data_IF_738006369412
#
_entry.id   IF_738006369412
#
_cell.length_a   1.000
_cell.length_b   1.000
_cell.length_c   1.000
_cell.angle_alpha   90.00
_cell.angle_beta   90.00
_cell.angle_gamma   90.00
#
_symmetry.space_group_name_H-M   'P 1'
#
loop_
_entity.id
_entity.type
_entity.pdbx_description
1 polymer ?
#
# COMPACT_ATOMS: atom_id res chain seq x y z
N UNK A 1 -20.04 18.51 -70.09
CA UNK A 1 -20.90 18.05 -68.37
C UNK A 1 -19.69 17.21 -67.95
N UNK A 2 -19.08 17.97 -66.85
CA UNK A 2 -17.74 17.47 -66.24
C UNK A 2 -17.70 17.66 -65.07
N UNK A 3 -17.99 16.52 -64.00
CA UNK A 3 -18.28 16.56 -62.44
C UNK A 3 -16.96 16.95 -62.26
N UNK A 4 -16.39 17.59 -61.31
CA UNK A 4 -14.67 17.67 -60.75
C UNK A 4 -15.53 17.56 -58.95
N UNK A 5 -15.31 16.19 -58.94
CA UNK A 5 -15.13 15.55 -57.24
C UNK A 5 -13.81 16.27 -56.70
N UNK A 6 -13.98 17.49 -55.94
CA UNK A 6 -13.42 17.81 -54.93
C UNK A 6 -13.12 16.84 -53.62
N UNK A 7 -12.08 16.44 -53.61
CA UNK A 7 -11.23 15.35 -52.19
C UNK A 7 -10.86 16.65 -51.19
N UNK A 8 -11.61 16.95 -50.40
CA UNK A 8 -10.97 17.83 -49.08
C UNK A 8 -10.40 16.58 -48.05
N UNK A 9 -8.69 16.88 -48.41
CA UNK A 9 -8.21 16.38 -47.52
C UNK A 9 -8.33 16.65 -46.27
N UNK A 10 -9.35 16.83 -45.38
CA UNK A 10 -8.97 17.07 -43.79
C UNK A 10 -7.41 16.31 -43.16
N UNK A 11 -6.41 16.98 -43.83
CA UNK A 11 -5.03 16.75 -42.52
C UNK A 11 -5.76 17.14 -41.04
N UNK A 12 -5.95 15.41 -40.49
CA UNK A 12 -5.64 15.80 -39.14
C UNK A 12 -4.19 15.86 -38.14
N UNK A 13 -4.34 17.13 -38.20
CA UNK A 13 -3.29 17.56 -37.27
C UNK A 13 -3.37 16.86 -35.89
N UNK A 14 -2.45 15.78 -35.98
CA UNK A 14 -1.94 15.01 -34.89
C UNK A 14 -1.22 15.67 -34.06
N UNK A 15 -1.82 16.72 -32.97
CA UNK A 15 -0.79 17.82 -32.23
C UNK A 15 -0.22 16.58 -31.18
N UNK A 16 1.40 16.35 -31.64
CA UNK A 16 2.19 15.99 -30.95
C UNK A 16 2.59 16.79 -30.00
N UNK A 17 1.09 16.45 -28.45
CA UNK A 17 1.54 16.78 -27.75
C UNK A 17 2.73 16.58 -26.93
N UNK A 18 3.99 17.47 -27.12
CA UNK A 18 5.15 16.81 -26.45
C UNK A 18 5.18 16.73 -25.18
N UNK A 19 5.67 15.64 -24.57
CA UNK A 19 5.35 14.92 -23.37
C UNK A 19 6.79 15.49 -22.65
N UNK A 20 5.56 16.37 -21.85
CA UNK A 20 6.37 16.80 -20.74
C UNK A 20 6.02 15.66 -19.50
N UNK A 21 7.17 16.02 -18.79
CA UNK A 21 7.41 15.00 -17.48
C UNK A 21 5.84 15.17 -16.73
N UNK A 22 4.94 14.73 -16.51
CA UNK A 22 3.70 14.38 -15.76
C UNK A 22 3.92 13.95 -13.98
N UNK A 23 4.42 15.38 -13.58
CA UNK A 23 4.23 15.28 -12.05
C UNK A 23 3.24 15.29 -11.69
N UNK A 24 2.86 14.60 -10.51
CA UNK A 24 1.54 14.48 -9.74
C UNK A 24 2.37 14.58 -8.29
N UNK A 25 0.97 15.01 -7.42
CA UNK A 25 0.70 14.62 -6.04
C UNK A 25 -0.66 14.07 -5.80
N UNK A 26 -0.59 13.51 -5.05
CA UNK A 26 -2.21 12.93 -4.36
C UNK A 26 -2.43 12.78 -3.07
N UNK A 27 -3.69 12.81 -2.58
CA UNK A 27 -4.14 12.51 -1.37
C UNK A 27 -5.39 11.93 -1.39
N UNK A 28 -4.97 10.76 -0.40
CA UNK A 28 -6.37 9.58 -0.52
C UNK A 28 -6.73 8.95 1.18
N UNK A 29 -8.01 8.60 1.01
CA UNK A 29 -8.22 7.63 2.29
C UNK A 29 -9.32 6.57 1.76
N UNK A 30 -9.28 5.87 2.84
CA UNK A 30 -10.02 4.42 2.67
C UNK A 30 -10.00 3.64 3.65
N UNK A 31 -9.56 2.38 3.37
CA UNK A 31 -10.01 1.08 4.14
C UNK A 31 -9.03 0.03 4.37
N UNK A 32 -8.19 -0.17 5.24
CA UNK A 32 -7.54 -1.22 5.32
C UNK A 32 -7.88 -2.67 5.96
N UNK A 33 -7.79 -3.55 5.21
CA UNK A 33 -8.34 -5.00 5.91
C UNK A 33 -7.02 -5.67 5.84
N UNK A 34 -6.48 -6.06 6.97
CA UNK A 34 -5.63 -7.08 7.58
C UNK A 34 -5.73 -8.42 7.29
N UNK A 35 -4.71 -9.01 6.66
CA UNK A 35 -4.64 -10.06 6.57
C UNK A 35 -4.46 -10.85 7.59
N UNK A 36 -4.22 -12.23 7.69
CA UNK A 36 -3.79 -12.82 8.95
C UNK A 36 -2.23 -12.77 9.58
N UNK A 37 -1.96 -12.28 10.75
CA UNK A 37 -0.62 -12.20 11.43
C UNK A 37 0.04 -13.72 11.39
N UNK A 38 0.17 -14.08 10.11
CA UNK A 38 0.77 -15.57 10.61
C UNK A 38 1.65 -15.84 10.18
N UNK A 39 2.91 -17.75 11.12
CA UNK A 39 4.03 -17.49 11.01
C UNK A 39 4.39 -16.62 12.25
N UNK A 40 3.14 -16.07 13.51
CA UNK A 40 3.79 -15.76 14.47
C UNK A 40 4.90 -17.02 15.90
N UNK A 41 6.54 -16.10 15.66
CA UNK A 41 7.09 -16.34 16.76
C UNK A 41 7.42 -15.30 18.29
N UNK A 42 7.26 -16.03 18.91
CA UNK A 42 7.63 -15.29 20.64
C UNK A 42 8.59 -15.98 21.03
N UNK A 43 10.04 -14.99 21.07
CA UNK A 43 11.25 -15.55 21.83
C UNK A 43 10.75 -15.90 23.65
N UNK A 44 12.06 -16.49 24.49
CA UNK A 44 12.27 -16.98 25.22
C UNK A 44 11.96 -16.09 26.32
N UNK A 45 12.85 -14.59 26.35
CA UNK A 45 12.29 -13.84 27.41
C UNK A 45 10.97 -12.98 27.70
N UNK A 46 9.60 -13.54 26.83
CA UNK A 46 8.71 -13.05 27.26
C UNK A 46 7.68 -14.40 27.72
N UNK A 47 8.26 -15.36 28.06
CA UNK A 47 7.36 -16.34 28.74
C UNK A 47 7.86 -16.13 29.99
N UNK A 48 9.20 -16.22 30.28
CA UNK A 48 9.55 -17.05 31.21
C UNK A 48 9.79 -18.06 31.81
N UNK A 49 10.60 -18.63 31.79
CA UNK A 49 11.08 -20.52 32.72
C UNK A 49 11.74 -20.75 31.19
N UNK A 50 12.37 -20.88 30.59
CA UNK A 50 13.47 -22.10 29.96
C UNK A 50 12.18 -21.75 28.64
N UNK A 51 11.65 -21.29 27.93
CA UNK A 51 10.49 -21.82 26.81
C UNK A 51 11.24 -20.97 25.57
N UNK A 52 11.84 -21.81 24.62
CA UNK A 52 12.61 -20.93 23.47
C UNK A 52 11.54 -21.61 22.40
N UNK A 53 11.22 -20.30 21.58
CA UNK A 53 10.62 -19.98 20.55
C UNK A 53 9.18 -21.02 20.07
N UNK A 54 8.27 -20.48 20.51
CA UNK A 54 6.82 -20.66 21.26
C UNK A 54 6.07 -19.89 19.83
N UNK A 55 5.61 -21.37 19.26
CA UNK A 55 4.34 -20.84 17.90
C UNK A 55 3.33 -20.60 18.33
N UNK A 56 2.47 -19.37 18.43
CA UNK A 56 1.21 -18.95 18.30
C UNK A 56 0.63 -19.40 17.11
N UNK A 57 -0.93 -19.32 17.58
CA UNK A 57 -2.28 -19.19 16.77
C UNK A 57 -2.19 -18.08 16.02
N UNK A 58 -2.29 -17.79 14.51
CA UNK A 58 -2.67 -16.38 13.83
C UNK A 58 -3.27 -15.48 14.67
N UNK A 59 -2.73 -14.45 14.29
CA UNK A 59 -3.35 -13.01 15.23
C UNK A 59 -4.91 -12.51 14.42
N UNK A 60 -5.85 -12.26 14.70
CA UNK A 60 -6.43 -11.43 14.07
C UNK A 60 -6.45 -10.09 14.64
N UNK A 61 -6.79 -9.34 13.24
CA UNK A 61 -6.52 -7.82 13.05
C UNK A 61 -7.82 -6.94 12.77
N UNK A 62 -8.28 -6.21 13.48
CA UNK A 62 -9.51 -5.51 13.22
C UNK A 62 -9.40 -4.42 11.60
N UNK A 63 -10.29 -4.52 10.84
CA UNK A 63 -10.33 -3.34 9.66
C UNK A 63 -10.37 -2.20 10.08
N UNK A 64 -9.62 -0.87 10.00
CA UNK A 64 -8.89 0.08 10.05
C UNK A 64 -9.07 1.07 8.49
N UNK A 65 -9.18 2.41 9.61
CA UNK A 65 -8.69 3.54 8.24
C UNK A 65 -7.23 3.52 8.33
N UNK A 66 -7.47 4.10 6.63
CA UNK A 66 -6.21 4.63 6.12
C UNK A 66 -6.34 6.20 5.39
N UNK A 67 -5.49 6.59 5.79
CA UNK A 67 -5.03 7.51 5.12
C UNK A 67 -3.76 8.05 4.37
N UNK A 68 -3.45 8.82 3.21
CA UNK A 68 -1.99 8.90 2.85
C UNK A 68 -1.66 9.90 1.59
N UNK A 69 -0.80 10.02 1.18
CA UNK A 69 -0.23 11.19 0.05
C UNK A 69 0.60 10.10 -0.91
N UNK A 70 1.23 10.73 -1.92
CA UNK A 70 1.73 10.37 -2.73
C UNK A 70 2.12 11.29 -4.13
N UNK A 71 3.31 11.40 -4.39
CA UNK A 71 4.02 12.02 -5.11
C UNK A 71 4.34 11.45 -6.28
N UNK A 72 4.38 11.60 -7.63
CA UNK A 72 5.28 10.68 -8.84
C UNK A 72 5.24 11.45 -9.92
N UNK A 73 5.77 10.77 -10.96
CA UNK A 73 6.14 11.52 -11.91
C UNK A 73 6.78 10.64 -12.65
N UNK A 74 5.87 11.02 -14.05
CA UNK A 74 5.83 10.08 -15.24
C UNK A 74 7.07 10.31 -16.12
N UNK A 75 8.20 9.65 -16.68
CA UNK A 75 8.93 10.17 -17.49
C UNK A 75 8.67 10.46 -19.04
N UNK A 76 9.28 11.66 -19.21
CA UNK A 76 8.89 12.18 -20.59
C UNK A 76 9.33 11.39 -21.85
N UNK A 77 10.51 10.51 -21.71
CA UNK A 77 10.65 9.30 -22.86
C UNK A 77 9.89 7.83 -22.88
N UNK A 78 9.37 7.66 -21.30
CA UNK A 78 8.24 6.75 -21.31
C UNK A 78 6.88 7.08 -20.69
N UNK A 79 6.23 7.97 -21.29
CA UNK A 79 5.14 8.70 -20.61
C UNK A 79 3.81 7.15 -20.04
N UNK A 80 4.02 6.04 -20.25
CA UNK A 80 3.49 5.20 -19.95
C UNK A 80 4.19 4.48 -18.09
N UNK A 81 5.68 5.33 -18.14
CA UNK A 81 6.27 4.21 -16.80
C UNK A 81 6.50 5.50 -15.36
N UNK A 82 6.20 5.80 -14.72
CA UNK A 82 6.38 6.63 -13.64
C UNK A 82 6.93 5.74 -12.47
N UNK A 83 8.07 6.97 -11.57
CA UNK A 83 7.87 6.46 -10.16
C UNK A 83 7.64 7.25 -9.21
N UNK A 84 6.99 6.34 -7.67
CA UNK A 84 6.01 7.37 -7.04
C UNK A 84 6.40 6.67 -5.74
N UNK A 85 6.25 8.18 -5.31
CA UNK A 85 7.09 7.61 -3.72
C UNK A 85 5.41 8.04 -2.97
N UNK A 86 5.10 7.08 -1.87
CA UNK A 86 4.11 7.35 -0.99
C UNK A 86 4.30 6.87 -0.02
N UNK A 87 3.30 7.67 0.71
CA UNK A 87 3.04 7.47 2.55
C UNK A 87 1.99 8.15 2.60
N UNK A 88 1.75 6.70 4.17
CA UNK A 88 0.37 6.32 4.80
C UNK A 88 0.55 6.02 5.71
N UNK A 89 -0.85 5.82 6.69
CA UNK A 89 -0.61 5.49 8.11
C UNK A 89 -2.10 4.51 7.88
N UNK A 90 -1.70 4.18 8.72
CA UNK A 90 -3.29 2.93 8.74
C UNK A 90 -2.80 2.39 10.86
N UNK A 91 -4.36 2.64 10.87
CA UNK A 91 -4.68 2.38 12.63
C UNK A 91 -5.09 1.13 12.64
N UNK A 92 -4.79 -0.28 12.77
CA UNK A 92 -5.48 -1.74 12.97
C UNK A 92 -5.21 -1.96 14.09
N UNK A 93 -6.44 -2.32 15.54
CA UNK A 93 -6.54 -2.96 16.58
C UNK A 93 -6.31 -4.44 16.06
N UNK A 94 -5.58 -4.69 17.63
CA UNK A 94 -5.43 -6.41 17.51
C UNK A 94 -6.56 -6.96 18.60
N UNK A 95 -7.26 -7.80 17.91
CA UNK A 95 -8.46 -8.33 18.76
C UNK A 95 -7.96 -8.89 19.99
N UNK A 96 -8.61 -8.60 20.86
CA UNK A 96 -8.83 -9.12 22.51
C UNK A 96 -9.12 -10.88 22.01
N UNK A 97 -7.92 -11.59 21.82
CA UNK A 97 -8.17 -13.23 21.24
C UNK A 97 -7.64 -14.30 22.88
N UNK A 98 -7.52 -15.24 22.52
CA UNK A 98 -6.84 -16.29 23.57
C UNK A 98 -6.19 -17.02 22.48
N UNK A 99 -4.49 -16.21 22.50
CA UNK A 99 -3.68 -17.10 21.89
C UNK A 99 -3.42 -18.87 22.91
N UNK A 100 -3.29 -19.50 21.51
CA UNK A 100 -2.48 -20.92 21.76
C UNK A 100 -1.61 -20.94 21.39
N UNK A 101 -0.64 -21.08 21.86
CA UNK A 101 1.13 -21.52 21.84
C UNK A 101 1.42 -23.08 22.00
N UNK A 102 2.42 -23.42 21.12
CA UNK A 102 3.22 -24.83 21.45
C UNK A 102 4.86 -24.61 21.43
N UNK A 103 5.43 -25.28 22.71
CA UNK A 103 6.84 -25.18 23.10
C UNK A 103 7.71 -25.80 21.82
N UNK A 104 8.72 -25.64 21.49
CA UNK A 104 9.29 -26.94 20.75
C UNK A 104 9.81 -28.24 21.75
N UNK A 105 9.44 -27.73 22.84
CA UNK A 105 9.35 -29.05 24.18
C UNK A 105 8.43 -29.81 24.01
N UNK A 106 7.18 -29.55 23.20
CA UNK A 106 5.72 -29.95 23.42
C UNK A 106 4.67 -29.32 24.31
N UNK A 107 5.24 -28.66 25.12
CA UNK A 107 4.30 -27.67 26.00
C UNK A 107 3.11 -27.04 25.51
N UNK A 108 1.70 -27.10 25.52
CA UNK A 108 1.18 -25.88 25.01
C UNK A 108 0.91 -25.08 26.28
N UNK A 109 0.62 -23.94 25.56
CA UNK A 109 -0.06 -22.75 26.57
C UNK A 109 -1.23 -21.97 26.05
N UNK A 110 -2.02 -21.67 27.17
CA UNK A 110 -2.98 -20.33 26.97
C UNK A 110 -3.05 -19.36 27.38
N UNK A 111 -2.58 -18.16 26.41
CA UNK A 111 -2.75 -16.74 26.92
C UNK A 111 -3.92 -15.77 26.56
N UNK A 112 -4.21 -14.75 27.09
CA UNK A 112 -5.30 -13.94 27.25
C UNK A 112 -4.09 -12.95 26.25
N UNK A 113 -4.50 -12.47 25.28
CA UNK A 113 -3.76 -11.33 24.56
C UNK A 113 -5.07 -9.79 24.57
N UNK A 114 -4.26 -9.10 25.43
CA UNK A 114 -5.26 -7.45 25.57
C UNK A 114 -4.82 -7.06 24.10
N UNK A 115 -6.12 -6.20 23.57
CA UNK A 115 -6.39 -5.72 22.63
C UNK A 115 -5.68 -4.37 22.72
N UNK A 116 -4.50 -4.01 21.56
CA UNK A 116 -3.89 -2.50 21.84
C UNK A 116 -4.25 -2.45 20.29
N UNK A 117 -4.08 -1.39 20.19
CA UNK A 117 -4.15 0.15 19.01
C UNK A 117 -2.63 -0.20 18.40
N UNK A 118 -2.83 -0.55 17.31
CA UNK A 118 -0.94 -0.74 16.49
C UNK A 118 -1.13 0.66 15.26
N UNK A 119 -0.50 1.18 15.41
CA UNK A 119 -0.18 2.10 14.02
C UNK A 119 0.94 2.08 13.30
N UNK A 120 0.40 1.41 12.00
CA UNK A 120 1.51 1.23 10.95
C UNK A 120 1.68 2.41 10.08
N UNK A 121 2.75 2.92 9.91
CA UNK A 121 3.31 4.20 8.61
C UNK A 121 4.48 3.66 7.90
N UNK A 122 3.75 2.97 6.46
CA UNK A 122 4.62 2.28 5.35
C UNK A 122 4.60 3.40 4.28
N UNK A 123 6.15 3.74 4.13
CA UNK A 123 6.63 4.54 3.10
C UNK A 123 7.31 4.29 1.96
N UNK A 124 7.13 4.08 0.66
CA UNK A 124 7.13 3.05 -0.21
C UNK A 124 7.59 4.34 -1.66
N UNK A 125 8.53 3.37 -2.05
CA UNK A 125 8.68 3.49 -3.74
C UNK A 125 8.63 2.65 -5.01
N UNK A 126 7.67 3.16 -5.53
CA UNK A 126 6.44 2.38 -5.98
C UNK A 126 7.00 2.59 -8.01
N UNK A 127 7.34 1.68 -8.97
CA UNK A 127 7.04 1.80 -10.09
C UNK A 127 6.03 1.77 -10.72
N UNK A 128 5.55 3.04 -11.40
CA UNK A 128 3.86 2.68 -11.97
C UNK A 128 3.61 2.49 -13.46
N UNK A 129 2.89 1.42 -13.73
CA UNK A 129 3.10 1.58 -15.25
C UNK A 129 1.05 1.56 -15.46
N UNK A 130 1.21 2.47 -16.41
CA UNK A 130 -0.18 2.84 -17.24
C UNK A 130 -0.42 2.50 -18.14
N UNK A 131 -1.38 2.28 -19.01
CA UNK A 131 -2.03 1.42 -20.17
C UNK A 131 -1.78 2.91 -21.09
N UNK A 132 -1.21 3.48 -21.70
CA UNK A 132 -1.85 4.34 -22.86
C UNK A 132 -2.68 4.79 -23.96
N UNK A 133 -3.20 3.51 -24.40
CA UNK A 133 -3.86 3.18 -25.40
C UNK A 133 -5.58 3.46 -25.05
N UNK A 134 -6.50 3.30 -23.47
CA UNK A 134 -7.27 3.06 -23.41
C UNK A 134 -7.93 4.46 -23.41
N UNK A 135 -7.90 5.40 -22.84
CA UNK A 135 -8.50 6.59 -22.76
C UNK A 135 -7.75 7.51 -21.85
N UNK A 136 -7.98 9.14 -22.94
CA UNK A 136 -7.25 9.98 -21.94
C UNK A 136 -8.03 10.51 -20.63
N UNK A 137 -9.31 10.25 -21.24
CA UNK A 137 -10.45 10.09 -19.59
C UNK A 137 -10.10 9.19 -18.64
N UNK A 138 -9.86 7.44 -18.88
CA UNK A 138 -9.68 6.49 -17.88
C UNK A 138 -8.58 5.98 -18.18
N UNK A 139 -7.65 5.78 -17.27
CA UNK A 139 -6.47 4.98 -17.14
C UNK A 139 -6.10 3.77 -16.38
N UNK A 140 -6.07 2.71 -16.79
CA UNK A 140 -6.06 1.79 -16.06
C UNK A 140 -4.19 1.73 -15.75
N UNK A 141 -3.74 1.27 -14.40
CA UNK A 141 -2.38 1.58 -13.58
C UNK A 141 -2.31 0.17 -12.74
N UNK A 142 -1.35 -0.57 -12.72
CA UNK A 142 -0.49 -0.91 -11.90
C UNK A 142 0.99 -0.88 -11.35
N UNK A 143 1.19 -1.42 -10.04
CA UNK A 143 2.45 -1.02 -10.01
C UNK A 143 3.31 -2.20 -8.85
N UNK A 144 4.81 -2.08 -8.85
CA UNK A 144 5.29 -2.53 -7.80
C UNK A 144 5.94 -1.99 -6.77
N UNK A 145 6.07 -2.28 -5.87
CA UNK A 145 6.90 -1.23 -5.01
C UNK A 145 7.98 -1.77 -3.48
N UNK A 146 8.52 -0.97 -3.20
CA UNK A 146 9.69 -1.66 -2.04
C UNK A 146 9.74 -0.33 -0.91
N UNK A 147 9.28 -0.69 0.11
CA UNK A 147 9.39 0.54 1.33
C UNK A 147 9.64 0.14 2.68
N UNK A 148 9.72 1.08 3.58
CA UNK A 148 9.57 0.73 4.99
C UNK A 148 8.77 0.67 5.88
N UNK A 149 8.33 0.51 6.93
CA UNK A 149 7.12 0.35 7.74
C UNK A 149 7.60 0.43 9.25
N UNK A 150 7.05 2.34 9.44
CA UNK A 150 7.23 2.21 11.14
C UNK A 150 6.52 2.05 11.91
N UNK A 151 6.48 0.97 12.61
CA UNK A 151 5.62 0.26 13.54
C UNK A 151 5.39 1.09 14.90
N UNK A 152 4.55 1.86 15.24
CA UNK A 152 3.85 2.37 16.52
C UNK A 152 3.43 1.81 17.42
N UNK A 153 3.96 0.91 18.47
CA UNK A 153 3.11 0.34 19.83
C UNK A 153 3.00 1.62 20.84
N UNK A 154 1.95 1.60 21.71
CA UNK A 154 1.76 2.63 22.95
C UNK A 154 1.63 1.40 23.83
N UNK A 155 2.20 1.13 24.19
CA UNK A 155 1.74 0.54 26.05
C UNK A 155 2.77 0.23 27.02
N UNK A 156 1.76 0.60 28.01
CA UNK A 156 2.65 1.09 29.18
C UNK A 156 3.12 2.21 29.67
N UNK A 157 3.00 3.60 28.22
CA UNK A 157 3.70 4.67 29.13
C UNK A 157 4.72 5.01 27.85
N UNK A 158 5.68 3.96 27.04
CA UNK A 158 6.44 3.97 26.10
C UNK A 158 5.99 3.52 24.86
N UNK A 159 6.63 4.56 23.92
CA UNK A 159 6.91 4.67 22.58
C UNK A 159 7.71 3.60 21.96
N UNK A 160 7.58 2.45 21.42
CA UNK A 160 8.69 1.60 20.78
C UNK A 160 8.61 2.03 19.18
N UNK A 161 9.26 2.36 18.48
CA UNK A 161 9.17 2.33 17.11
C UNK A 161 10.24 1.72 16.30
N UNK A 162 9.41 0.42 15.62
CA UNK A 162 10.24 -0.31 15.00
C UNK A 162 10.17 -0.19 13.18
N UNK A 163 11.35 -0.50 12.58
CA UNK A 163 10.89 -0.30 11.10
C UNK A 163 11.63 -1.18 10.71
N UNK A 164 10.61 -2.09 10.10
CA UNK A 164 10.46 -3.04 8.87
C UNK A 164 10.49 -2.64 7.47
N UNK A 165 10.83 -3.37 6.90
CA UNK A 165 10.84 -3.08 5.04
C UNK A 165 9.79 -4.69 4.46
N UNK A 166 8.91 -4.33 3.51
CA UNK A 166 7.91 -4.67 3.02
C UNK A 166 7.70 -4.48 1.75
N UNK A 167 7.10 -5.31 0.39
CA UNK A 167 6.77 -5.55 -0.65
C UNK A 167 5.24 -4.76 -0.71
N UNK A 168 5.23 -3.56 -1.86
CA UNK A 168 3.60 -3.25 -1.94
C UNK A 168 3.65 -3.77 -3.62
N UNK A 169 2.51 -4.40 -3.66
CA UNK A 169 2.11 -4.59 -5.01
C UNK A 169 0.46 -3.08 -5.05
N UNK A 170 0.28 -2.82 -6.05
CA UNK A 170 -1.04 -1.48 -6.50
C UNK A 170 -1.57 -2.08 -7.69
N UNK A 171 -2.79 -2.12 -7.78
CA UNK A 171 -3.99 -2.17 -9.04
C UNK A 171 -4.39 -0.81 -8.85
N UNK A 172 -5.12 0.03 -9.84
CA UNK A 172 -6.24 1.10 -9.58
C UNK A 172 -6.35 1.73 -11.18
N UNK A 173 -7.39 2.87 -11.19
CA UNK A 173 -7.68 3.54 -12.39
C UNK A 173 -7.84 4.87 -11.81
N UNK A 174 -7.18 5.60 -12.61
CA UNK A 174 -7.52 6.94 -12.81
C UNK A 174 -8.53 7.60 -13.77
N UNK A 175 -9.22 8.39 -13.31
CA UNK A 175 -10.32 9.14 -13.94
C UNK A 175 -9.88 10.60 -14.42
N UNK A 176 -9.79 11.24 -15.43
CA UNK A 176 -9.25 12.71 -15.23
C UNK A 176 -10.55 13.46 -15.64
N UNK A 177 -10.69 14.65 -14.35
CA UNK A 177 -11.83 15.40 -13.97
C UNK A 177 -11.54 16.74 -14.88
N UNK A 178 -10.27 17.35 -14.89
CA UNK A 178 -9.71 18.40 -15.58
C UNK A 178 -8.00 18.47 -16.00
N UNK A 179 -8.21 19.43 -16.66
CA UNK A 179 -6.35 19.39 -17.35
C UNK A 179 -5.79 18.86 -16.19
N UNK A 180 -5.73 19.83 -15.00
CA UNK A 180 -5.07 19.47 -13.52
C UNK A 180 -5.51 18.32 -12.48
N UNK A 181 -6.35 18.01 -12.52
CA UNK A 181 -7.62 17.06 -11.44
C UNK A 181 -8.08 15.85 -11.89
N UNK A 182 -7.55 14.60 -11.16
CA UNK A 182 -7.49 12.90 -11.28
C UNK A 182 -8.55 12.87 -10.39
N UNK A 183 -9.18 12.08 -10.30
CA UNK A 183 -9.94 11.25 -9.13
C UNK A 183 -9.32 9.62 -9.70
N UNK A 184 -8.88 8.92 -8.50
CA UNK A 184 -8.62 7.63 -8.69
C UNK A 184 -8.93 6.83 -7.14
N UNK A 185 -9.09 5.29 -7.97
CA UNK A 185 -9.45 4.42 -6.75
C UNK A 185 -8.00 3.32 -7.24
N UNK A 186 -7.76 2.75 -5.96
CA UNK A 186 -6.59 2.31 -6.16
C UNK A 186 -6.52 0.77 -4.90
N UNK A 187 -6.62 -0.58 -5.21
CA UNK A 187 -6.27 -1.76 -4.33
C UNK A 187 -4.62 -1.67 -4.65
N UNK A 188 -4.29 -2.02 -3.13
CA UNK A 188 -2.58 -2.12 -2.69
C UNK A 188 -2.93 -3.44 -1.90
N UNK A 189 -1.92 -4.10 -1.45
CA UNK A 189 -1.44 -5.65 -1.35
C UNK A 189 -0.26 -4.93 -0.42
N UNK A 190 -0.05 -5.16 0.56
CA UNK A 190 1.20 -4.97 1.46
C UNK A 190 1.48 -6.26 1.87
N UNK A 191 2.69 -6.57 1.79
CA UNK A 191 3.42 -8.20 2.67
C UNK A 191 4.95 -7.73 2.94
N UNK A 192 5.16 -8.12 4.70
CA UNK A 192 6.44 -7.32 5.33
C UNK A 192 6.36 -8.67 6.28
N UNK A 193 7.98 -8.37 7.00
CA UNK A 193 8.15 -9.26 7.70
C UNK A 193 8.71 -8.39 9.06
N UNK A 194 7.77 -8.14 10.17
CA UNK A 194 7.56 -7.24 11.01
C UNK A 194 8.35 -7.95 12.56
N UNK A 195 9.37 -7.44 12.97
CA UNK A 195 9.63 -7.94 14.16
C UNK A 195 9.29 -6.37 14.95
N UNK A 196 8.90 -6.84 16.10
CA UNK A 196 8.60 -6.23 17.68
C UNK A 196 8.93 -6.97 18.64
N UNK A 197 9.58 -6.33 19.43
CA UNK A 197 10.50 -6.84 20.27
C UNK A 197 10.43 -8.66 20.06
N UNK A 198 10.14 -9.26 20.71
CA UNK A 198 10.08 -10.57 20.56
C UNK A 198 8.94 -11.38 19.79
N UNK A 199 8.32 -10.24 19.20
CA UNK A 199 7.40 -11.22 18.01
C UNK A 199 7.74 -10.88 16.52
N UNK A 200 7.93 -12.26 16.05
CA UNK A 200 8.64 -11.98 14.43
C UNK A 200 7.12 -12.57 13.80
N UNK A 201 6.58 -12.17 12.65
CA UNK A 201 5.87 -12.77 11.92
C UNK A 201 5.52 -12.41 10.53
N UNK A 202 4.68 -12.66 9.90
CA UNK A 202 4.38 -11.96 8.33
C UNK A 202 3.30 -11.18 8.44
N UNK A 203 3.22 -10.33 7.95
CA UNK A 203 1.97 -9.02 7.82
C UNK A 203 1.75 -8.94 6.92
N UNK A 204 0.24 -9.00 5.94
CA UNK A 204 -0.48 -9.14 5.04
C UNK A 204 -1.18 -7.90 5.35
N UNK A 205 -1.45 -6.63 4.36
CA UNK A 205 -2.54 -6.33 4.33
C UNK A 205 -3.29 -5.82 2.98
N UNK A 206 -4.48 -5.74 2.74
CA UNK A 206 -5.44 -5.42 1.58
C UNK A 206 -6.00 -3.86 2.52
N UNK A 207 -5.47 -2.86 1.20
CA UNK A 207 -6.29 -1.76 1.18
C UNK A 207 -6.86 -1.37 0.48
N UNK A 208 -8.20 -0.94 0.23
CA UNK A 208 -8.47 -0.13 -0.83
C UNK A 208 -8.43 1.32 -0.44
N UNK A 209 -8.24 2.22 -1.27
CA UNK A 209 -8.27 3.57 -0.87
C UNK A 209 -8.81 4.44 -2.06
N UNK A 210 -9.18 5.55 -2.11
CA UNK A 210 -9.72 6.50 -3.38
C UNK A 210 -9.15 8.16 -2.64
N UNK A 211 -9.27 8.84 -4.01
CA UNK A 211 -8.79 10.52 -3.70
C UNK A 211 -8.24 10.86 -4.66
N UNK A 212 -8.02 11.96 -4.72
CA UNK A 212 -7.66 13.82 -5.63
C UNK A 212 -6.06 13.21 -6.04
N UNK A 213 -5.72 13.62 -7.17
CA UNK A 213 -4.65 13.76 -7.73
C UNK A 213 -4.69 15.06 -8.76
N UNK A 214 -3.61 16.15 -8.23
CA UNK A 214 -3.10 16.82 -8.78
C UNK A 214 -1.82 17.31 -9.72
N UNK A 215 -2.29 17.36 -10.92
CA UNK A 215 -0.93 17.48 -12.09
C UNK A 215 0.01 18.88 -12.36
N UNK A 216 1.06 18.68 -12.37
CA UNK A 216 1.71 20.02 -12.09
C UNK A 216 2.42 19.47 -13.96
N UNK A 217 2.25 20.54 -14.93
CA UNK A 217 3.11 20.75 -16.23
C UNK A 217 4.23 21.48 -16.06
#
# INVERSE_FOLDING_TARGET
MSLLLAWSMTVTSFLTTEAQADWYVGAYGGLASPGEFSNATLSSATLGGGVTDARISDLELKNGPVWGAKLGNFFKTRPWVALEADVYTLTQDVKQQVIVGGTTSGSVFAANLPGSPLRLTPVTMNIIVRSPNISELFQPYGGIGYGLIFVASSQGGASNLHISSGLNLLAGARIRLAPKWSLFGEFKFNRATIRFNDLRGNYDAQLFVGGLMWHFM
#
